data_IF_712459605927
#
_entry.id   IF_712459605927
#
_cell.length_a   1.000
_cell.length_b   1.000
_cell.length_c   1.000
_cell.angle_alpha   90.00
_cell.angle_beta   90.00
_cell.angle_gamma   90.00
#
_symmetry.space_group_name_H-M   'P 1'
#
loop_
_entity.id
_entity.type
_entity.pdbx_description
1 polymer ?
#
# COMPACT_ATOMS: atom_id res chain seq x y z
N UNK A 1 -9.07 -7.20 1.94
CA UNK A 1 -8.81 -7.69 3.19
C UNK A 1 -7.98 -6.55 3.50
N UNK A 2 -8.82 -5.92 5.11
CA UNK A 2 -7.49 -4.85 5.39
C UNK A 2 -7.71 -5.18 6.76
N UNK A 3 -6.45 -5.20 7.66
CA UNK A 3 -6.20 -5.67 9.03
C UNK A 3 -5.15 -4.81 9.60
N UNK A 4 -6.42 -4.59 10.49
CA UNK A 4 -5.58 -3.97 11.81
C UNK A 4 -5.61 -4.03 13.02
N UNK A 5 -4.87 -3.91 13.97
CA UNK A 5 -4.42 -4.49 15.35
C UNK A 5 -5.43 -3.81 16.23
N UNK A 6 -6.19 -4.52 16.80
CA UNK A 6 -7.46 -4.03 18.18
C UNK A 6 -6.44 -3.44 19.16
N UNK A 7 -7.24 -4.35 20.50
CA UNK A 7 -6.63 -4.06 21.65
C UNK A 7 -6.18 -4.72 22.25
N UNK A 8 -5.05 -4.91 22.95
CA UNK A 8 -4.29 -6.14 23.30
C UNK A 8 -3.62 -7.15 21.96
N UNK A 9 -4.39 -8.34 21.94
CA UNK A 9 -3.77 -9.02 21.04
C UNK A 9 -4.93 -9.17 20.31
N UNK A 10 -6.21 -8.13 20.03
CA UNK A 10 -6.70 -8.53 18.64
C UNK A 10 -6.38 -7.81 18.06
N UNK A 11 -7.29 -8.44 16.50
CA UNK A 11 -6.94 -7.84 15.46
C UNK A 11 -8.36 -7.83 14.42
N UNK A 12 -8.38 -6.49 14.01
CA UNK A 12 -10.00 -6.06 13.30
C UNK A 12 -9.37 -6.30 11.98
N UNK A 13 -10.26 -7.37 11.18
CA UNK A 13 -10.72 -7.66 9.88
C UNK A 13 -11.69 -6.80 9.37
N UNK A 14 -11.27 -6.30 8.04
CA UNK A 14 -12.59 -5.71 7.63
C UNK A 14 -12.11 -6.56 5.88
N UNK A 15 -13.58 -6.59 5.66
CA UNK A 15 -13.17 -7.28 4.48
C UNK A 15 -15.13 -6.85 3.58
N UNK A 16 -15.55 -7.48 2.33
CA UNK A 16 -16.50 -7.86 1.73
C UNK A 16 -16.97 -8.67 1.53
N UNK A 17 -18.24 -9.21 1.88
CA UNK A 17 -18.89 -10.38 1.52
C UNK A 17 -19.49 -10.42 0.20
N UNK A 18 -19.98 -11.80 -0.56
CA UNK A 18 -20.16 -11.94 -1.61
C UNK A 18 -21.28 -11.12 -2.08
N UNK A 19 -21.80 -10.53 -1.57
CA UNK A 19 -22.90 -9.19 -1.88
C UNK A 19 -22.52 -8.13 -2.05
N UNK A 20 -21.07 -7.67 -1.86
CA UNK A 20 -20.49 -6.65 -1.42
C UNK A 20 -20.41 -5.57 -0.28
N UNK A 21 -21.12 -6.43 0.89
CA UNK A 21 -21.76 -5.32 2.27
C UNK A 21 -20.16 -5.86 3.04
N UNK A 22 -19.98 -4.98 3.55
CA UNK A 22 -18.58 -4.07 4.72
C UNK A 22 -18.53 -5.31 5.48
N UNK A 23 -18.34 -6.39 5.95
CA UNK A 23 -17.97 -7.47 7.30
C UNK A 23 -16.86 -6.63 8.08
N UNK A 24 -17.20 -6.71 9.09
CA UNK A 24 -15.81 -6.68 10.22
C UNK A 24 -15.75 -7.59 11.64
N UNK A 25 -14.84 -8.02 11.47
CA UNK A 25 -14.48 -9.62 12.39
C UNK A 25 -13.47 -9.33 13.09
N UNK A 26 -13.48 -9.42 14.67
CA UNK A 26 -12.52 -9.14 15.65
C UNK A 26 -11.76 -10.88 16.16
N UNK A 27 -10.32 -11.17 15.54
CA UNK A 27 -10.07 -12.34 15.93
C UNK A 27 -8.42 -11.88 16.79
N UNK A 28 -8.45 -13.06 17.22
CA UNK A 28 -7.05 -12.93 18.75
C UNK A 28 -6.55 -14.17 18.79
N UNK A 29 -4.91 -14.19 18.59
CA UNK A 29 -4.29 -15.10 19.37
C UNK A 29 -3.00 -14.57 20.17
N UNK A 30 -2.84 -15.47 21.33
CA UNK A 30 -1.57 -14.66 22.19
C UNK A 30 -0.02 -15.07 21.25
N UNK A 31 0.44 -14.14 21.29
CA UNK A 31 1.76 -14.26 20.58
C UNK A 31 2.48 -15.46 21.02
N UNK A 32 3.14 -15.77 20.40
CA UNK A 32 4.21 -17.00 20.92
C UNK A 32 5.12 -17.16 19.59
N UNK A 33 6.39 -17.93 20.27
CA UNK A 33 7.51 -18.51 19.26
C UNK A 33 7.67 -19.79 19.72
N UNK A 34 8.58 -20.42 18.77
CA UNK A 34 9.37 -22.04 18.94
C UNK A 34 11.01 -21.43 20.03
N UNK A 35 11.42 -22.23 20.73
CA UNK A 35 13.06 -22.04 21.19
C UNK A 35 13.30 -23.44 21.67
N UNK A 36 14.94 -23.76 21.61
CA UNK A 36 15.11 -24.84 21.98
C UNK A 36 14.59 -24.92 23.73
N UNK A 37 14.75 -26.27 23.98
CA UNK A 37 14.46 -26.26 25.70
C UNK A 37 15.77 -25.73 26.32
N UNK A 38 16.59 -25.92 25.92
CA UNK A 38 18.00 -25.40 26.76
C UNK A 38 18.63 -24.06 26.50
N UNK A 39 17.41 -23.20 25.85
CA UNK A 39 17.11 -21.52 25.69
C UNK A 39 15.87 -20.55 26.97
N UNK A 40 15.63 -22.01 27.30
CA UNK A 40 14.05 -21.63 27.81
C UNK A 40 14.90 -20.55 29.27
N UNK A 41 16.01 -20.77 29.76
CA UNK A 41 16.54 -19.57 30.83
C UNK A 41 16.73 -18.61 30.12
N UNK A 42 17.03 -18.08 29.34
CA UNK A 42 17.43 -17.04 28.42
C UNK A 42 16.61 -15.66 28.28
N UNK A 43 15.37 -16.52 28.34
CA UNK A 43 13.92 -15.76 28.39
C UNK A 43 13.88 -15.05 29.51
N UNK A 44 13.76 -13.54 29.23
CA UNK A 44 13.32 -12.64 30.33
C UNK A 44 12.49 -11.99 30.91
N UNK A 45 11.38 -12.63 30.59
CA UNK A 45 9.88 -12.30 30.31
C UNK A 45 8.91 -13.47 30.66
N UNK A 46 8.23 -13.29 31.73
CA UNK A 46 7.33 -14.22 31.97
C UNK A 46 6.53 -14.77 30.72
N UNK A 47 6.58 -16.52 30.57
CA UNK A 47 5.76 -17.08 29.42
C UNK A 47 5.35 -18.32 30.03
N UNK A 48 4.07 -18.80 28.93
CA UNK A 48 3.36 -20.10 29.23
C UNK A 48 4.30 -21.36 28.36
N UNK A 49 4.55 -22.92 28.95
CA UNK A 49 4.79 -23.52 28.02
C UNK A 49 3.87 -23.92 27.48
N UNK A 50 3.63 -24.36 26.13
CA UNK A 50 2.85 -25.45 25.49
C UNK A 50 3.19 -26.75 25.56
N UNK A 51 2.53 -27.71 25.54
CA UNK A 51 2.78 -29.52 25.74
C UNK A 51 2.70 -29.39 23.69
N UNK A 52 3.26 -30.34 23.20
CA UNK A 52 3.78 -30.52 22.14
C UNK A 52 4.89 -31.07 21.34
N UNK A 53 4.98 -32.04 20.37
CA UNK A 53 6.16 -32.18 19.72
C UNK A 53 6.67 -31.44 18.51
N UNK A 54 7.37 -30.38 18.74
CA UNK A 54 7.43 -29.23 17.53
C UNK A 54 9.07 -29.62 16.80
N UNK A 55 9.79 -29.66 15.67
CA UNK A 55 10.77 -29.55 14.97
C UNK A 55 11.04 -28.51 14.24
N UNK A 56 11.83 -28.26 14.32
CA UNK A 56 12.32 -27.09 13.30
C UNK A 56 12.85 -27.69 11.91
N UNK A 57 13.07 -26.58 11.22
CA UNK A 57 13.20 -27.23 9.76
C UNK A 57 14.18 -27.96 9.27
N UNK A 58 15.56 -28.35 10.79
CA UNK A 58 16.83 -29.00 10.19
C UNK A 58 16.42 -30.36 11.12
N UNK A 59 15.77 -30.38 11.68
CA UNK A 59 15.34 -31.11 12.86
C UNK A 59 15.32 -30.88 14.24
N UNK A 60 16.02 -29.63 14.90
CA UNK A 60 15.93 -29.16 16.07
C UNK A 60 14.67 -29.18 16.83
N UNK A 61 14.44 -30.35 18.00
CA UNK A 61 13.48 -29.89 19.24
C UNK A 61 13.10 -28.83 19.72
N UNK A 62 12.04 -28.25 19.62
CA UNK A 62 11.57 -27.34 19.74
C UNK A 62 10.49 -27.15 21.09
N UNK A 63 10.06 -26.12 21.79
CA UNK A 63 9.48 -26.03 22.36
C UNK A 63 8.20 -25.14 21.92
N UNK A 64 6.78 -24.64 22.14
CA UNK A 64 6.08 -23.57 22.45
C UNK A 64 6.15 -22.90 23.48
N UNK A 65 6.64 -21.25 23.47
CA UNK A 65 6.39 -20.67 24.45
C UNK A 65 5.21 -19.45 24.19
N UNK A 66 4.67 -18.95 24.74
CA UNK A 66 3.31 -18.33 24.64
C UNK A 66 3.61 -16.45 26.00
N UNK A 67 3.35 -15.57 25.19
CA UNK A 67 3.59 -14.61 26.18
C UNK A 67 2.27 -14.13 26.25
N UNK A 68 1.85 -12.74 27.00
CA UNK A 68 0.49 -11.69 27.24
C UNK A 68 0.45 -10.57 26.21
N UNK A 69 1.84 -10.52 25.55
CA UNK A 69 1.61 -9.56 24.75
C UNK A 69 2.99 -9.78 23.82
N UNK A 70 2.46 -9.01 22.26
CA UNK A 70 3.44 -9.02 21.45
C UNK A 70 4.84 -8.34 21.65
N UNK A 71 4.77 -7.43 22.54
CA UNK A 71 6.05 -6.52 23.30
C UNK A 71 6.54 -7.49 24.67
N UNK A 72 6.02 -8.44 25.33
CA UNK A 72 6.41 -9.34 26.21
C UNK A 72 7.75 -10.13 24.79
N UNK A 73 6.76 -10.68 24.06
CA UNK A 73 7.60 -11.57 23.19
C UNK A 73 8.59 -11.11 22.83
N UNK A 74 8.89 -10.02 22.29
CA UNK A 74 9.83 -8.89 21.67
C UNK A 74 10.78 -8.85 22.37
N UNK A 75 10.30 -8.54 23.87
CA UNK A 75 11.52 -8.04 24.73
C UNK A 75 11.95 -9.31 25.74
N UNK A 76 11.17 -10.91 26.15
CA UNK A 76 11.56 -11.26 26.24
C UNK A 76 12.64 -13.00 25.17
N UNK A 77 12.62 -12.21 24.10
CA UNK A 77 13.36 -13.18 23.40
C UNK A 77 14.73 -12.53 22.94
N UNK A 78 14.58 -11.33 23.14
CA UNK A 78 16.25 -10.88 23.26
C UNK A 78 17.72 -11.75 23.37
N UNK A 79 18.02 -11.89 22.46
CA UNK A 79 19.19 -12.74 22.38
C UNK A 79 18.80 -14.25 22.37
N UNK A 80 18.13 -14.82 22.71
CA UNK A 80 17.54 -16.06 22.19
C UNK A 80 16.94 -16.52 20.93
N UNK A 81 17.70 -17.47 20.16
CA UNK A 81 17.35 -18.61 19.10
C UNK A 81 16.09 -18.84 18.85
N UNK A 82 15.18 -18.08 18.28
CA UNK A 82 13.68 -18.62 17.96
C UNK A 82 13.34 -19.05 16.59
N UNK A 83 12.22 -19.18 16.30
CA UNK A 83 11.74 -19.88 15.25
C UNK A 83 10.16 -19.10 15.34
N UNK A 84 9.90 -18.70 13.86
CA UNK A 84 8.76 -18.46 13.16
C UNK A 84 8.44 -16.80 14.62
N UNK A 85 9.08 -16.15 15.17
CA UNK A 85 8.96 -14.95 16.25
C UNK A 85 9.11 -13.74 15.46
N UNK A 86 9.72 -14.28 14.09
CA UNK A 86 9.70 -12.82 12.99
C UNK A 86 8.21 -12.31 12.49
N UNK A 87 7.32 -13.34 12.06
CA UNK A 87 5.90 -13.07 11.90
C UNK A 87 5.42 -12.23 12.03
N UNK A 88 4.60 -11.66 11.72
CA UNK A 88 4.08 -10.25 12.02
C UNK A 88 2.78 -10.69 13.14
N UNK A 89 2.40 -10.11 14.01
CA UNK A 89 1.04 -10.59 14.99
C UNK A 89 -0.15 -10.61 13.91
N UNK A 90 -0.42 -9.61 13.43
CA UNK A 90 -1.79 -9.89 12.44
C UNK A 90 -1.69 -10.86 11.73
N UNK A 91 -0.36 -11.70 10.48
CA UNK A 91 -0.50 -12.34 10.14
C UNK A 91 -0.79 -13.88 10.70
N UNK A 92 0.08 -13.84 12.17
CA UNK A 92 0.34 -15.00 12.57
C UNK A 92 -1.47 -15.23 13.51
N UNK A 93 -2.02 -13.87 13.85
CA UNK A 93 -3.66 -14.30 14.29
C UNK A 93 -4.76 -14.52 13.02
N UNK A 94 -4.24 -14.17 11.75
CA UNK A 94 -4.77 -14.71 10.62
C UNK A 94 -4.77 -16.25 10.56
N UNK A 95 -4.06 -16.58 10.37
CA UNK A 95 -3.65 -18.26 10.57
C UNK A 95 -4.01 -18.75 11.16
N UNK A 96 -3.84 -18.38 12.73
CA UNK A 96 -4.23 -19.44 14.04
C UNK A 96 -5.48 -19.42 13.79
N UNK A 97 -6.59 -18.55 13.38
CA UNK A 97 -8.03 -18.68 13.36
C UNK A 97 -8.26 -19.03 11.67
N UNK A 98 -7.40 -19.56 11.04
CA UNK A 98 -7.76 -20.22 9.82
C UNK A 98 -8.48 -19.08 8.98
N UNK A 99 -8.50 -17.98 8.74
CA UNK A 99 -8.75 -17.08 8.39
C UNK A 99 -8.83 -17.10 6.57
N UNK A 100 -10.00 -17.26 5.63
CA UNK A 100 -10.09 -17.52 4.59
C UNK A 100 -10.44 -16.15 4.10
N UNK A 101 -10.20 -15.44 3.05
CA UNK A 101 -10.99 -13.87 2.65
C UNK A 101 -11.65 -14.37 1.00
N UNK A 102 -13.13 -14.38 1.29
CA UNK A 102 -14.03 -14.55 0.30
C UNK A 102 -12.69 -13.78 -0.88
N UNK A 103 -13.67 -14.10 -2.22
CA UNK A 103 -13.36 -13.41 -3.13
C UNK A 103 -14.22 -12.37 -3.58
N UNK A 104 -13.91 -10.87 -3.46
CA UNK A 104 -14.98 -9.82 -4.09
C UNK A 104 -13.99 -8.76 -4.31
N UNK A 105 -14.61 -7.59 -5.48
CA UNK A 105 -14.27 -6.83 -6.33
C UNK A 105 -14.22 -5.55 -5.58
N UNK A 106 -12.78 -5.04 -5.52
CA UNK A 106 -12.28 -4.07 -4.66
C UNK A 106 -12.52 -2.68 -4.70
N UNK A 107 -13.47 -2.21 -4.36
CA UNK A 107 -13.90 -0.93 -4.11
C UNK A 107 -13.08 0.27 -4.26
N UNK A 108 -12.21 1.05 -5.74
CA UNK A 108 -11.26 2.11 -5.15
C UNK A 108 -10.91 3.12 -5.48
N UNK A 109 -10.20 3.93 -4.63
CA UNK A 109 -10.76 5.11 -4.75
C UNK A 109 -8.98 5.98 -5.84
N UNK A 110 -8.97 6.10 -7.16
CA UNK A 110 -7.61 6.79 -7.30
C UNK A 110 -8.22 8.52 -6.94
N UNK A 111 -7.03 9.29 -6.48
CA UNK A 111 -7.11 10.41 -6.27
C UNK A 111 -5.38 11.16 -6.40
N UNK A 112 -5.97 12.49 -7.06
CA UNK A 112 -4.71 13.28 -6.73
C UNK A 112 -5.04 15.01 -6.34
N UNK A 113 -4.44 15.56 -6.12
CA UNK A 113 -4.83 17.27 -5.86
C UNK A 113 -3.67 18.34 -5.72
N UNK A 114 -4.16 19.06 -6.13
CA UNK A 114 -3.47 20.30 -6.52
C UNK A 114 -3.61 21.52 -5.03
N UNK A 115 -2.37 21.85 -5.09
CA UNK A 115 -1.82 23.03 -3.86
C UNK A 115 -1.34 24.16 -4.35
N UNK A 116 -1.86 25.60 -3.47
CA UNK A 116 -0.94 26.58 -3.61
C UNK A 116 0.63 26.05 -3.13
N UNK A 117 1.66 26.46 -3.73
CA UNK A 117 2.89 26.43 -3.49
C UNK A 117 3.23 27.17 -2.08
N UNK A 118 3.01 28.53 -2.33
CA UNK A 118 3.26 29.03 -1.34
C UNK A 118 2.40 29.20 0.81
N UNK A 119 1.50 29.33 -0.04
CA UNK A 119 0.00 28.55 0.89
C UNK A 119 -0.09 27.15 1.77
N UNK A 120 0.46 26.21 0.61
CA UNK A 120 0.24 25.00 0.64
C UNK A 120 -1.84 24.88 0.64
N UNK A 121 -2.58 25.77 0.80
CA UNK A 121 -4.01 25.57 0.55
C UNK A 121 -4.45 24.52 -0.64
N UNK A 122 -5.07 23.76 -0.27
CA UNK A 122 -5.36 22.74 -1.42
C UNK A 122 -6.74 23.46 -2.43
N UNK A 123 -6.58 23.41 -3.78
CA UNK A 123 -7.22 24.31 -4.44
C UNK A 123 -8.16 23.28 -5.45
N UNK A 124 -7.49 21.90 -5.49
CA UNK A 124 -8.52 20.52 -5.80
C UNK A 124 -7.88 19.56 -5.31
N UNK A 125 -9.57 18.67 -5.63
CA UNK A 125 -9.09 17.42 -5.23
C UNK A 125 -9.95 16.89 -6.17
N UNK A 126 -9.31 15.65 -6.85
CA UNK A 126 -10.32 14.94 -8.18
C UNK A 126 -10.01 13.41 -7.61
N UNK A 127 -10.68 12.83 -8.04
CA UNK A 127 -11.02 11.28 -7.58
C UNK A 127 -11.88 10.60 -8.80
N UNK A 128 -11.16 9.82 -8.86
CA UNK A 128 -11.70 8.25 -9.70
C UNK A 128 -12.04 7.30 -9.03
N UNK A 129 -13.77 7.06 -8.49
CA UNK A 129 -13.97 6.22 -8.06
C UNK A 129 -14.43 5.04 -8.66
N UNK A 130 -13.72 3.76 -8.81
CA UNK A 130 -14.18 2.57 -9.47
C UNK A 130 -15.66 2.20 -10.23
N UNK A 131 -16.36 2.21 -9.40
CA UNK A 131 -17.66 2.34 -9.02
C UNK A 131 -19.10 3.70 -9.88
N UNK A 132 -18.55 4.47 -9.85
CA UNK A 132 -19.15 5.88 -9.44
C UNK A 132 -18.22 6.65 -10.85
N UNK A 133 -17.44 6.25 -11.31
CA UNK A 133 -16.80 7.38 -11.99
C UNK A 133 -16.03 8.71 -10.94
N UNK A 134 -16.33 10.30 -11.54
CA UNK A 134 -15.09 10.78 -11.49
C UNK A 134 -15.98 11.74 -10.61
N UNK A 135 -15.29 11.99 -9.25
CA UNK A 135 -15.74 13.61 -8.44
C UNK A 135 -14.54 14.37 -8.51
N UNK A 136 -15.43 15.88 -8.75
CA UNK A 136 -14.22 17.12 -8.27
C UNK A 136 -14.59 17.83 -7.35
N UNK A 137 -13.62 18.18 -6.25
CA UNK A 137 -13.89 19.27 -5.46
C UNK A 137 -13.10 20.21 -5.23
N UNK A 138 -13.47 21.78 -5.77
CA UNK A 138 -12.57 22.71 -5.12
C UNK A 138 -13.09 23.57 -4.96
N UNK A 139 -11.79 24.75 -5.08
CA UNK A 139 -12.33 26.35 -4.14
C UNK A 139 -12.12 26.88 -5.16
N UNK A 140 -12.76 28.24 -6.04
CA UNK A 140 -12.28 29.31 -6.42
C UNK A 140 -12.87 30.64 -6.67
N UNK A 141 -12.57 31.97 -6.46
CA UNK A 141 -12.93 33.06 -5.87
C UNK A 141 -14.33 34.04 -7.27
N UNK A 142 -14.33 33.29 -8.36
CA UNK A 142 -14.97 33.41 -9.31
C UNK A 142 -16.12 32.81 -9.43
N UNK A 143 -15.95 31.50 -9.02
CA UNK A 143 -17.77 30.76 -9.02
C UNK A 143 -17.85 30.55 -7.40
N UNK A 144 -19.12 30.74 -8.10
CA UNK A 144 -20.28 30.69 -6.41
C UNK A 144 -20.19 28.85 -6.11
N UNK A 145 -20.66 28.84 -4.80
CA UNK A 145 -20.64 27.52 -3.97
C UNK A 145 -22.06 26.95 -4.44
N UNK A 146 -21.44 25.77 -4.92
CA UNK A 146 -22.72 24.77 -5.61
C UNK A 146 -22.12 23.38 -5.97
N UNK A 147 -23.32 22.73 -6.62
CA UNK A 147 -22.97 22.16 -7.87
C UNK A 147 -22.81 21.86 -9.34
N UNK A 148 -21.88 21.92 -10.35
CA UNK A 148 -21.66 22.61 -11.44
C UNK A 148 -21.60 20.82 -12.30
N UNK A 149 -22.50 21.04 -13.20
CA UNK A 149 -22.84 19.84 -14.29
C UNK A 149 -21.57 20.41 -15.13
N UNK A 150 -21.32 21.67 -15.80
CA UNK A 150 -20.48 21.55 -16.83
C UNK A 150 -19.80 23.48 -16.52
N UNK A 151 -18.33 23.46 -16.41
CA UNK A 151 -17.78 24.40 -16.34
C UNK A 151 -17.30 25.07 -17.93
N UNK A 152 -17.60 26.01 -18.49
CA UNK A 152 -16.76 26.44 -19.47
C UNK A 152 -15.87 27.54 -19.27
N UNK A 153 -14.80 26.92 -20.14
CA UNK A 153 -13.63 27.72 -20.21
C UNK A 153 -13.34 28.76 -21.49
N UNK A 154 -13.22 30.18 -21.16
CA UNK A 154 -12.80 30.92 -22.14
C UNK A 154 -11.79 30.98 -22.66
N UNK A 155 -10.58 30.89 -21.92
CA UNK A 155 -9.04 30.83 -22.33
C UNK A 155 -8.45 29.56 -22.64
N UNK A 156 -9.25 28.82 -23.01
CA UNK A 156 -8.52 27.08 -23.47
C UNK A 156 -8.23 27.12 -25.24
N UNK A 157 -6.88 27.26 -25.18
CA UNK A 157 -6.06 27.27 -26.70
C UNK A 157 -6.80 26.88 -27.50
N UNK A 158 -8.05 25.76 -27.72
CA UNK A 158 -8.81 25.83 -28.60
C UNK A 158 -9.91 26.25 -28.26
N UNK A 159 -10.05 27.48 -27.69
CA UNK A 159 -11.91 28.18 -27.62
C UNK A 159 -12.34 27.77 -26.38
N UNK A 160 -13.60 27.85 -26.34
CA UNK A 160 -14.41 27.55 -25.52
C UNK A 160 -14.94 26.29 -25.00
N UNK A 161 -14.38 25.41 -23.86
CA UNK A 161 -13.97 24.02 -23.79
C UNK A 161 -15.04 23.83 -22.57
N UNK A 162 -16.05 22.70 -22.93
CA UNK A 162 -17.22 22.50 -22.54
C UNK A 162 -16.53 21.10 -21.25
N UNK A 163 -15.83 21.75 -19.71
CA UNK A 163 -15.89 20.45 -18.76
C UNK A 163 -16.67 19.75 -18.34
N UNK A 164 -17.67 18.17 -18.62
CA UNK A 164 -18.45 17.64 -18.03
C UNK A 164 -18.33 17.81 -16.65
N UNK A 165 -19.11 17.42 -15.31
CA UNK A 165 -18.65 16.65 -14.56
C UNK A 165 -19.52 15.51 -14.55
N UNK A 166 -20.61 15.35 -14.96
CA UNK A 166 -21.65 14.35 -14.95
C UNK A 166 -22.34 14.01 -13.68
N UNK A 167 -23.35 13.91 -13.36
CA UNK A 167 -24.60 13.97 -12.44
C UNK A 167 -24.00 14.61 -11.26
N UNK A 168 -23.55 15.91 -11.23
CA UNK A 168 -23.49 16.91 -10.18
C UNK A 168 -22.33 16.55 -9.70
N UNK A 169 -20.95 15.64 -9.56
CA UNK A 169 -19.97 15.22 -9.07
C UNK A 169 -19.38 16.20 -8.76
N UNK A 170 -19.37 17.44 -9.68
CA UNK A 170 -17.78 18.36 -9.63
C UNK A 170 -19.09 19.85 -8.38
N UNK A 171 -18.30 19.95 -7.65
CA UNK A 171 -18.63 21.23 -6.59
C UNK A 171 -17.59 21.99 -6.13
N UNK A 172 -17.99 23.10 -6.43
CA UNK A 172 -16.89 24.44 -5.53
C UNK A 172 -17.62 24.73 -4.14
N UNK A 173 -16.36 24.90 -3.61
CA UNK A 173 -16.55 25.19 -2.02
C UNK A 173 -16.77 26.92 -1.61
N UNK A 174 -17.08 27.46 -0.77
CA UNK A 174 -16.68 28.85 -0.15
C UNK A 174 -15.26 28.96 -0.07
N UNK A 175 -14.78 27.94 0.75
CA UNK A 175 -13.29 28.03 1.66
C UNK A 175 -12.77 26.20 1.32
N UNK A 176 -11.48 26.14 2.05
CA UNK A 176 -11.04 24.66 1.65
C UNK A 176 -11.17 24.08 3.12
N UNK A 177 -11.54 24.18 4.27
CA UNK A 177 -12.23 23.83 5.13
C UNK A 177 -13.67 23.08 4.68
N UNK A 178 -14.86 23.73 4.29
CA UNK A 178 -15.54 22.93 3.79
C UNK A 178 -15.45 21.68 2.84
N UNK A 179 -14.79 22.05 1.87
CA UNK A 179 -14.14 20.76 0.93
C UNK A 179 -13.50 20.21 1.63
N UNK A 180 -12.55 20.54 2.21
CA UNK A 180 -11.99 18.87 3.24
C UNK A 180 -12.95 17.91 4.09
N UNK A 181 -14.00 19.04 4.26
CA UNK A 181 -14.74 18.07 5.34
C UNK A 181 -15.41 17.14 3.88
N UNK A 182 -15.97 17.40 2.82
CA UNK A 182 -16.76 17.03 2.00
C UNK A 182 -16.27 15.44 1.48
N UNK A 183 -14.97 15.97 1.23
CA UNK A 183 -14.19 14.90 0.47
C UNK A 183 -14.06 13.94 1.84
N UNK A 184 -13.77 13.85 3.08
CA UNK A 184 -13.71 13.40 4.22
C UNK A 184 -15.13 12.93 4.54
N UNK A 185 -16.47 13.34 3.89
CA UNK A 185 -17.97 12.53 3.84
C UNK A 185 -17.57 11.21 3.07
N UNK A 186 -17.05 11.79 1.75
CA UNK A 186 -17.01 10.88 0.50
C UNK A 186 -16.20 9.67 0.86
N UNK A 187 -15.22 9.82 1.22
CA UNK A 187 -14.34 8.92 1.65
C UNK A 187 -14.80 7.62 2.74
N UNK A 188 -15.47 8.24 3.60
CA UNK A 188 -16.19 7.38 4.50
C UNK A 188 -17.63 7.27 3.94
N UNK A 189 -18.33 7.34 3.13
CA UNK A 189 -19.74 7.22 2.40
C UNK A 189 -19.23 5.93 1.57
N UNK A 190 -18.63 6.12 1.13
CA UNK A 190 -17.80 5.31 -0.12
C UNK A 190 -17.04 4.23 0.53
N UNK A 191 -16.82 4.17 1.83
CA UNK A 191 -15.51 2.91 2.52
C UNK A 191 -14.80 2.12 1.83
N UNK A 192 -13.85 3.14 0.94
CA UNK A 192 -13.04 2.32 0.08
C UNK A 192 -12.36 1.11 0.69
N UNK A 193 -12.14 0.26 -0.48
CA UNK A 193 -10.97 -1.05 -0.05
C UNK A 193 -9.50 -0.65 0.20
N UNK A 194 -9.57 0.56 -1.20
CA UNK A 194 -8.12 0.99 -1.74
C UNK A 194 -8.21 2.44 -1.98
N UNK A 195 -7.56 3.20 -1.34
CA UNK A 195 -7.00 4.58 -1.61
C UNK A 195 -5.60 4.49 -2.57
N UNK A 196 -5.52 5.04 -3.45
CA UNK A 196 -4.23 4.77 -4.60
C UNK A 196 -4.41 6.95 -5.26
N UNK A 197 -3.13 6.93 -5.49
CA UNK A 197 -2.74 7.63 -6.19
C UNK A 197 -1.25 7.47 -6.63
N UNK A 198 -0.33 8.71 -7.35
CA UNK A 198 0.64 8.58 -8.03
C UNK A 198 1.66 9.16 -6.80
N UNK A 199 2.33 8.53 -6.14
CA UNK A 199 3.82 9.01 -5.14
C UNK A 199 2.72 9.51 -3.91
N UNK A 200 1.44 9.01 -3.69
CA UNK A 200 -0.02 9.46 -2.74
C UNK A 200 0.20 9.38 -1.34
N UNK A 201 1.35 8.45 -0.86
CA UNK A 201 1.98 8.69 0.44
C UNK A 201 2.82 9.36 0.91
N UNK A 202 3.80 9.74 0.10
CA UNK A 202 4.47 10.69 0.19
C UNK A 202 4.25 12.34 0.05
N UNK A 203 3.51 12.59 -0.99
CA UNK A 203 3.19 13.98 -1.03
C UNK A 203 1.70 14.15 -0.57
N UNK A 204 0.53 13.62 -1.55
CA UNK A 204 -0.76 13.86 -0.78
C UNK A 204 -1.30 13.69 0.17
N UNK A 205 -1.06 12.19 0.60
CA UNK A 205 -1.65 11.93 2.24
C UNK A 205 -1.29 13.14 3.16
N UNK A 206 0.29 13.39 2.95
CA UNK A 206 1.27 14.25 3.99
C UNK A 206 0.71 15.87 3.95
N UNK A 207 0.18 16.15 2.97
CA UNK A 207 -0.48 17.27 2.82
C UNK A 207 -1.82 17.66 3.14
N UNK A 208 -2.53 16.31 2.91
CA UNK A 208 -3.98 16.60 3.29
C UNK A 208 -3.75 16.45 4.68
N UNK A 209 -2.93 15.84 5.72
CA UNK A 209 -3.07 15.49 7.04
C UNK A 209 -2.69 17.02 7.63
N UNK A 210 -1.63 18.25 6.47
CA UNK A 210 -1.50 19.06 7.21
C UNK A 210 -2.24 19.96 6.69
N UNK A 211 -3.19 20.34 5.88
CA UNK A 211 -4.14 20.90 5.49
C UNK A 211 -5.46 20.90 6.76
N UNK A 212 -5.96 19.29 7.32
CA UNK A 212 -6.58 18.91 8.04
C UNK A 212 -6.79 20.01 9.06
N UNK A 213 -5.36 19.57 9.82
CA UNK A 213 -5.17 20.58 10.88
C UNK A 213 -4.64 22.13 10.66
N UNK A 214 -4.25 22.70 9.75
CA UNK A 214 -4.21 24.26 9.26
C UNK A 214 -6.21 24.68 9.81
N UNK A 215 -6.75 24.09 9.11
CA UNK A 215 -8.47 24.04 8.83
C UNK A 215 -8.87 23.27 10.22
N UNK A 216 -8.19 23.59 11.48
CA UNK A 216 -8.72 23.12 12.57
C UNK A 216 -9.78 21.94 12.31
N UNK A 217 -9.63 20.66 11.41
CA UNK A 217 -10.32 19.56 11.27
C UNK A 217 -9.05 18.33 11.66
N UNK A 218 -9.76 17.44 12.75
CA UNK A 218 -9.37 16.41 12.92
C UNK A 218 -9.04 14.97 11.97
N UNK A 219 -7.56 14.98 11.48
CA UNK A 219 -7.64 14.20 10.24
C UNK A 219 -7.81 12.46 10.51
N UNK A 220 -8.31 12.68 11.39
CA UNK A 220 -8.96 10.95 12.00
C UNK A 220 -10.01 10.88 11.14
N UNK A 221 -11.17 11.81 10.66
CA UNK A 221 -12.27 12.34 9.89
C UNK A 221 -11.99 11.59 8.33
N UNK A 222 -10.83 11.34 7.69
CA UNK A 222 -10.57 10.80 6.66
C UNK A 222 -11.00 9.00 7.04
N UNK A 223 -10.43 8.59 7.94
CA UNK A 223 -10.63 7.16 8.66
C UNK A 223 -12.02 6.64 8.84
N UNK A 224 -12.02 5.33 8.27
CA UNK A 224 -13.62 4.40 8.51
C UNK A 224 -13.77 4.32 9.86
N UNK A 225 -12.03 3.52 10.74
CA UNK A 225 -11.99 3.49 12.06
C UNK A 225 -11.83 4.77 13.12
N UNK A 226 -12.18 6.26 12.72
CA UNK A 226 -11.63 7.08 13.39
C UNK A 226 -9.96 7.03 13.49
N UNK A 227 -9.06 6.73 12.99
CA UNK A 227 -7.32 6.60 13.54
C UNK A 227 -6.76 6.76 12.44
N UNK A 228 -5.89 7.61 12.42
CA UNK A 228 -4.69 7.59 11.63
C UNK A 228 -3.48 7.09 12.32
N UNK A 229 -2.34 6.79 11.16
CA UNK A 229 -1.04 7.13 11.28
C UNK A 229 0.00 7.81 11.33
N UNK A 230 0.75 8.86 11.45
CA UNK A 230 1.42 9.68 10.91
C UNK A 230 2.89 8.97 10.43
N UNK A 231 3.52 7.81 11.52
CA UNK A 231 4.55 7.24 11.38
C UNK A 231 4.53 6.23 10.20
N UNK A 232 4.26 7.01 8.86
CA UNK A 232 4.21 5.97 7.39
C UNK A 232 5.60 6.03 6.21
N UNK A 233 5.89 5.07 5.38
CA UNK A 233 6.20 5.11 4.44
C UNK A 233 5.70 4.40 3.27
N UNK A 234 6.29 4.51 2.00
CA UNK A 234 5.74 3.65 0.88
C UNK A 234 4.73 2.32 0.67
N UNK A 235 4.59 1.50 1.68
CA UNK A 235 3.82 0.79 1.82
C UNK A 235 3.20 0.59 3.52
N UNK A 236 3.10 2.09 3.98
CA UNK A 236 2.10 2.42 5.06
C UNK A 236 1.09 2.56 5.20
N UNK A 237 0.52 2.34 6.36
CA UNK A 237 -1.12 2.69 6.46
C UNK A 237 -1.64 3.76 7.07
N UNK A 238 -1.59 4.74 6.70
CA UNK A 238 -2.06 6.27 7.08
C UNK A 238 -3.54 6.20 7.53
N UNK A 239 -3.93 5.85 6.74
CA UNK A 239 -5.58 5.66 7.38
C UNK A 239 -5.87 4.54 7.72
N UNK A 240 -6.03 4.35 9.08
CA UNK A 240 -6.55 3.15 9.21
C UNK A 240 -8.18 2.47 8.61
N UNK A 241 -8.29 1.86 8.35
CA UNK A 241 -9.70 0.72 8.51
C UNK A 241 -9.36 0.79 6.38
N UNK A 242 -8.82 1.04 6.20
CA UNK A 242 -8.21 1.61 4.31
C UNK A 242 -7.05 0.94 3.73
N UNK A 243 -6.88 0.45 2.79
CA UNK A 243 -5.57 0.02 2.43
C UNK A 243 -5.11 1.50 1.82
N UNK A 244 -3.86 1.92 1.97
CA UNK A 244 -3.28 2.77 0.90
C UNK A 244 -2.27 1.83 0.48
N UNK A 245 -2.30 2.33 -1.03
CA UNK A 245 -1.53 1.14 -2.04
C UNK A 245 -0.71 2.92 -2.94
N UNK A 246 0.39 2.88 -2.78
CA UNK A 246 1.05 3.99 -3.52
C UNK A 246 1.50 3.59 -5.08
N UNK A 247 0.27 3.85 -6.01
CA UNK A 247 0.77 3.56 -6.82
C UNK A 247 1.86 3.63 -8.32
N UNK A 248 2.79 5.01 -7.71
CA UNK A 248 4.19 4.88 -8.03
C UNK A 248 4.84 3.93 -7.69
N UNK A 249 4.70 3.45 -6.33
CA UNK A 249 5.86 2.28 -6.39
C UNK A 249 5.30 1.19 -6.28
N UNK A 250 4.04 0.49 -6.31
CA UNK A 250 3.25 -0.82 -7.00
C UNK A 250 3.61 -0.70 -8.58
N UNK A 251 3.63 0.16 -9.21
CA UNK A 251 3.96 0.57 -10.41
C UNK A 251 5.48 -0.30 -11.08
N UNK A 252 6.25 0.69 -10.02
CA UNK A 252 7.75 0.36 -10.19
C UNK A 252 8.07 -0.88 -9.78
N UNK A 253 7.77 -1.40 -8.83
CA UNK A 253 7.85 -2.60 -8.82
C UNK A 253 8.32 -3.96 -9.67
N UNK A 254 6.32 -3.45 -9.92
CA UNK A 254 6.27 -4.57 -10.81
C UNK A 254 6.88 -4.65 -12.88
N UNK A 255 7.16 -3.24 -13.04
CA UNK A 255 7.34 -2.44 -14.40
C UNK A 255 8.59 -2.93 -14.47
N UNK A 256 9.50 -2.88 -13.19
CA UNK A 256 10.96 -2.85 -13.33
C UNK A 256 11.50 -4.94 -13.18
N UNK A 257 10.01 -5.70 -12.46
CA UNK A 257 10.79 -6.98 -13.27
C UNK A 257 10.45 -7.62 -14.64
N UNK A 258 10.05 -6.80 -15.53
CA UNK A 258 9.55 -7.04 -16.98
C UNK A 258 10.26 -5.96 -17.72
N UNK A 259 10.63 -4.97 -17.29
CA UNK A 259 10.53 -4.37 -18.68
C UNK A 259 12.08 -3.20 -18.04
N UNK A 260 12.83 -3.54 -17.01
CA UNK A 260 13.99 -2.60 -16.56
C UNK A 260 13.83 -1.48 -15.85
N UNK A 261 14.67 -0.71 -15.53
CA UNK A 261 14.27 0.07 -15.03
C UNK A 261 14.01 1.60 -16.11
N UNK A 262 12.80 2.35 -15.50
CA UNK A 262 12.28 3.71 -16.23
C UNK A 262 13.43 5.00 -15.97
N UNK A 263 13.69 5.77 -17.38
CA UNK A 263 14.46 7.10 -16.95
C UNK A 263 13.91 8.09 -15.52
N UNK A 264 12.66 7.86 -15.48
CA UNK A 264 11.91 8.86 -14.56
C UNK A 264 10.40 8.23 -14.11
N UNK A 265 10.24 8.52 -12.86
CA UNK A 265 8.68 8.06 -12.07
C UNK A 265 7.83 9.16 -12.02
N UNK A 266 8.32 10.31 -12.85
CA UNK A 266 7.08 11.22 -12.82
C UNK A 266 5.82 10.72 -13.27
N UNK A 267 4.67 10.88 -13.19
CA UNK A 267 3.56 10.53 -13.63
C UNK A 267 3.44 10.94 -15.06
N UNK A 268 3.88 12.46 -15.84
CA UNK A 268 4.06 12.70 -16.77
C UNK A 268 4.90 11.78 -17.79
N UNK A 269 6.14 11.34 -17.39
CA UNK A 269 7.28 10.92 -18.17
C UNK A 269 6.65 9.25 -18.31
N UNK A 270 6.03 8.90 -17.10
CA UNK A 270 5.63 7.28 -17.37
C UNK A 270 4.61 7.37 -18.43
N UNK A 271 3.59 8.27 -17.89
CA UNK A 271 2.08 8.30 -18.94
C UNK A 271 2.59 8.48 -20.40
N UNK A 272 3.68 9.10 -20.58
CA UNK A 272 3.87 9.27 -21.85
C UNK A 272 4.71 8.40 -22.53
N UNK A 273 5.89 7.46 -21.28
CA UNK A 273 6.34 6.57 -22.48
C UNK A 273 5.30 4.93 -22.23
N UNK A 274 4.45 5.32 -21.43
CA UNK A 274 3.64 3.67 -21.03
C UNK A 274 2.14 4.14 -22.42
N UNK A 275 1.63 5.22 -21.55
CA UNK A 275 0.50 5.42 -22.88
C UNK A 275 0.41 5.64 -24.14
N UNK A 276 1.70 6.79 -24.31
CA UNK A 276 1.94 7.83 -25.39
C UNK A 276 0.72 9.33 -25.27
N UNK A 277 0.60 9.01 -23.92
CA UNK A 277 0.07 10.16 -23.69
C UNK A 277 0.86 11.68 -22.58
N UNK A 278 0.85 12.40 -23.28
CA UNK A 278 1.35 13.45 -22.27
C UNK A 278 0.68 14.13 -22.10
N UNK A 279 1.01 15.26 -20.31
CA UNK A 279 -0.13 15.92 -20.12
C UNK A 279 -0.11 17.03 -20.43
N UNK A 280 -1.11 17.67 -19.61
CA UNK A 280 -1.59 19.19 -20.03
C UNK A 280 -0.43 20.11 -19.20
N UNK A 281 0.19 20.60 -20.38
CA UNK A 281 1.21 21.98 -20.01
C UNK A 281 0.72 23.17 -18.88
N UNK A 282 0.56 23.82 -17.85
CA UNK A 282 0.14 25.12 -17.48
C UNK A 282 1.17 25.66 -17.46
N UNK A 283 0.84 26.88 -18.84
CA UNK A 283 1.61 27.93 -19.17
C UNK A 283 2.73 28.65 -17.93
N UNK A 284 1.56 29.21 -16.68
CA UNK A 284 1.79 29.78 -15.68
C UNK A 284 2.39 28.87 -14.60
N UNK A 285 2.27 27.42 -14.43
CA UNK A 285 2.49 26.64 -13.24
C UNK A 285 1.29 26.57 -12.82
N UNK A 286 0.86 26.71 -11.10
CA UNK A 286 0.00 26.78 -10.53
C UNK A 286 -0.64 28.10 -10.28
N UNK A 287 -0.20 29.54 -10.62
CA UNK A 287 -0.80 30.01 -10.94
C UNK A 287 -1.84 30.18 -11.74
N UNK A 288 -2.02 29.28 -13.28
CA UNK A 288 -2.75 28.74 -14.38
C UNK A 288 -4.09 28.73 -13.47
N UNK A 289 -4.59 28.65 -12.21
CA UNK A 289 -5.67 28.37 -11.26
C UNK A 289 -6.18 29.74 -11.20
N UNK A 290 -5.71 30.96 -11.22
CA UNK A 290 -6.11 31.80 -11.37
C UNK A 290 -6.26 32.64 -12.76
N UNK A 291 -4.96 32.71 -13.68
CA UNK A 291 -5.50 33.12 -15.05
C UNK A 291 -6.37 31.89 -16.04
N UNK A 292 -6.60 30.81 -15.93
CA UNK A 292 -7.25 29.66 -16.94
C UNK A 292 -7.66 28.65 -15.68
N UNK A 293 -8.88 28.93 -15.06
CA UNK A 293 -9.37 27.93 -14.31
C UNK A 293 -9.65 26.23 -15.03
N UNK A 294 -10.42 26.50 -16.10
CA UNK A 294 -10.55 25.38 -17.17
C UNK A 294 -9.65 24.90 -17.21
N UNK A 295 -7.98 25.29 -17.83
CA UNK A 295 -6.93 24.68 -18.14
C UNK A 295 -6.36 23.57 -16.99
N UNK A 296 -6.53 24.38 -15.85
CA UNK A 296 -5.90 24.07 -14.52
C UNK A 296 -6.77 22.81 -13.61
N UNK A 297 -8.25 22.67 -14.22
CA UNK A 297 -9.27 22.14 -13.74
C UNK A 297 -9.04 20.23 -15.09
N UNK A 298 -8.29 21.05 -16.45
CA UNK A 298 -8.54 19.82 -17.02
C UNK A 298 -6.89 19.06 -16.99
N UNK A 299 -6.13 19.69 -16.55
CA UNK A 299 -4.91 19.23 -15.84
C UNK A 299 -5.15 18.09 -14.57
N UNK A 300 -5.83 18.52 -13.72
CA UNK A 300 -6.18 18.25 -12.52
C UNK A 300 -6.80 16.98 -12.37
N UNK A 301 -7.77 16.81 -13.63
CA UNK A 301 -8.54 15.92 -13.97
C UNK A 301 -7.75 15.02 -14.67
N UNK A 302 -7.32 15.42 -15.95
CA UNK A 302 -6.02 14.51 -16.68
C UNK A 302 -5.03 13.51 -16.03
N UNK A 303 -4.78 14.00 -14.79
CA UNK A 303 -3.76 13.29 -13.95
C UNK A 303 -4.55 12.08 -13.29
N UNK A 304 -5.98 12.80 -12.52
CA UNK A 304 -6.03 11.03 -11.74
C UNK A 304 -6.52 10.29 -13.20
N UNK A 305 -7.08 10.78 -14.14
CA UNK A 305 -7.77 9.68 -15.46
C UNK A 305 -6.51 8.90 -16.16
N UNK A 306 -4.99 9.14 -15.69
CA UNK A 306 -3.64 8.17 -16.11
C UNK A 306 -4.05 7.18 -14.83
N UNK A 307 -4.27 7.51 -13.55
CA UNK A 307 -3.84 6.65 -12.89
C UNK A 307 -4.86 5.29 -12.86
N UNK A 308 -5.75 4.70 -13.06
CA UNK A 308 -6.65 3.69 -13.44
C UNK A 308 -6.03 3.17 -14.76
N UNK A 309 -5.54 3.90 -15.93
CA UNK A 309 -4.80 3.08 -16.94
C UNK A 309 -3.65 2.63 -16.62
N UNK A 310 -3.03 3.61 -16.11
CA UNK A 310 -1.29 2.76 -15.36
C UNK A 310 -1.21 1.70 -14.59
N UNK A 311 -2.06 1.30 -13.81
CA UNK A 311 -2.97 0.49 -12.97
C UNK A 311 -3.32 -0.71 -14.35
N UNK A 312 -3.99 -0.65 -15.06
CA UNK A 312 -4.71 -1.67 -15.76
C UNK A 312 -3.42 -2.18 -16.37
N UNK A 313 -2.58 -1.18 -17.12
CA UNK A 313 -1.24 -1.62 -17.69
C UNK A 313 -0.14 -2.68 -16.79
N UNK A 314 -0.10 -2.91 -16.16
CA UNK A 314 0.61 -3.83 -15.01
C UNK A 314 -0.05 -3.98 -13.97
N UNK A 315 -1.16 -4.24 -14.02
CA UNK A 315 -1.92 -5.05 -12.90
C UNK A 315 -1.80 -4.70 -11.33
N UNK A 316 -1.20 -3.73 -11.45
CA UNK A 316 -0.51 -3.32 -9.69
C UNK A 316 -1.77 -3.66 -8.96
N UNK A 317 -2.67 -3.21 -8.57
CA UNK A 317 -3.69 -3.18 -7.49
C UNK A 317 -3.88 -4.88 -7.22
N UNK A 318 -4.35 -5.31 -8.21
CA UNK A 318 -4.81 -7.01 -9.01
C UNK A 318 -3.76 -8.06 -8.47
N UNK A 319 -2.25 -7.78 -8.95
CA UNK A 319 -1.21 -8.55 -8.51
C UNK A 319 -1.14 -8.25 -6.67
N UNK A 320 -1.50 -6.92 -6.18
CA UNK A 320 -0.71 -7.34 -4.60
C UNK A 320 -2.44 -7.73 -4.11
N UNK A 321 -3.23 -7.29 -4.36
CA UNK A 321 -4.81 -8.05 -3.73
C UNK A 321 -4.74 -9.46 -4.31
N UNK A 322 -4.19 -10.18 -4.96
CA UNK A 322 -4.48 -11.42 -5.41
C UNK A 322 -3.32 -12.61 -4.65
N UNK A 323 -2.30 -11.37 -4.28
CA UNK A 323 -1.20 -12.28 -3.41
C UNK A 323 -2.01 -12.46 -2.14
N UNK A 324 -2.38 -11.07 -1.47
CA UNK A 324 -2.97 -11.38 -0.12
C UNK A 324 -4.12 -12.48 -0.25
N UNK A 325 -4.86 -12.59 -1.28
CA UNK A 325 -6.17 -13.74 -1.46
C UNK A 325 -5.46 -14.94 -1.21
N UNK A 326 -4.33 -15.15 -2.22
CA UNK A 326 -3.81 -16.37 -2.01
C UNK A 326 -3.05 -16.85 -0.62
N UNK A 327 -2.54 -16.02 -0.08
CA UNK A 327 -1.69 -15.98 0.87
C UNK A 327 -2.51 -15.83 2.45
N UNK A 328 -3.56 -15.24 2.00
CA UNK A 328 -4.51 -14.49 3.20
C UNK A 328 -3.58 -13.79 4.58
N UNK A 329 -2.48 -13.28 3.85
CA UNK A 329 -1.82 -12.00 4.91
C UNK A 329 -2.51 -10.54 4.82
N UNK A 330 -1.70 -10.03 5.49
CA UNK A 330 -1.83 -8.13 5.54
C UNK A 330 -1.34 -7.78 4.19
N UNK A 331 -1.64 -6.80 3.85
CA UNK A 331 -1.55 -6.03 2.34
C UNK A 331 -0.52 -5.67 2.31
N UNK A 332 0.33 -4.73 3.77
CA UNK A 332 1.50 -5.02 3.88
C UNK A 332 2.95 -5.75 3.70
N UNK A 333 2.57 -6.47 3.71
CA UNK A 333 3.12 -7.96 3.70
C UNK A 333 3.85 -8.81 2.20
N UNK A 334 2.65 -8.01 1.46
CA UNK A 334 2.58 -8.98 0.10
C UNK A 334 3.82 -8.41 -1.19
N UNK A 335 4.50 -7.11 -0.59
CA UNK A 335 5.47 -6.45 -1.67
C UNK A 335 6.83 -6.88 -1.32
N UNK A 336 7.03 -8.21 -0.36
CA UNK A 336 7.78 -8.80 0.35
C UNK A 336 7.91 -10.51 0.62
N UNK A 337 8.32 -10.90 -0.81
CA UNK A 337 8.37 -12.43 -1.19
C UNK A 337 9.26 -13.11 0.24
N UNK A 338 9.89 -12.71 1.14
CA UNK A 338 10.75 -13.28 1.85
C UNK A 338 9.81 -13.98 3.04
N UNK A 339 8.87 -12.92 3.15
CA UNK A 339 7.97 -12.54 4.24
C UNK A 339 6.31 -13.46 4.01
N UNK A 340 6.01 -13.62 2.85
CA UNK A 340 4.85 -14.68 2.06
C UNK A 340 5.72 -16.15 2.88
N UNK A 341 6.71 -16.73 1.87
CA UNK A 341 6.80 -17.98 2.60
C UNK A 341 6.66 -18.48 3.49
N UNK A 342 7.04 -17.78 4.81
CA UNK A 342 6.54 -18.17 6.19
C UNK A 342 5.03 -18.35 6.42
N UNK A 343 4.49 -17.54 5.64
CA UNK A 343 2.98 -17.39 5.93
C UNK A 343 2.00 -18.55 5.21
N UNK A 344 2.73 -19.09 3.67
CA UNK A 344 2.18 -20.18 3.04
C UNK A 344 2.07 -21.33 3.83
N UNK A 345 4.08 -21.67 4.02
CA UNK A 345 4.28 -22.40 5.09
C UNK A 345 3.34 -22.98 5.70
N UNK A 346 3.26 -22.32 7.26
CA UNK A 346 2.02 -21.87 7.96
C UNK A 346 0.45 -22.52 7.96
N UNK A 347 0.12 -22.52 6.63
CA UNK A 347 -1.23 -22.68 6.32
C UNK A 347 -0.87 -24.16 5.10
N UNK A 348 0.04 -24.44 4.96
CA UNK A 348 0.38 -25.69 4.20
C UNK A 348 0.09 -26.62 5.37
N UNK A 349 -1.04 -27.41 5.73
CA UNK A 349 -1.53 -28.59 6.59
C UNK A 349 -0.50 -30.00 6.44
N UNK A 350 0.34 -29.83 5.21
CA UNK A 350 1.52 -30.88 5.70
C UNK A 350 2.69 -30.63 6.06
N UNK A 351 3.06 -29.28 6.24
CA UNK A 351 4.32 -28.74 6.46
C UNK A 351 4.18 -28.66 7.93
N UNK A 352 5.13 -29.59 8.35
CA UNK A 352 5.07 -30.04 10.26
C UNK A 352 6.41 -29.34 10.79
N UNK A 353 7.04 -28.69 9.86
CA UNK A 353 8.24 -27.69 10.79
C UNK A 353 8.13 -26.57 10.82
N UNK A 354 9.06 -26.12 11.71
CA UNK A 354 8.95 -24.77 12.27
C UNK A 354 9.95 -23.95 11.56
N UNK A 355 9.81 -22.79 10.91
CA UNK A 355 10.70 -22.01 10.08
C UNK A 355 11.43 -21.38 11.13
N UNK A 356 13.11 -20.80 11.34
CA UNK A 356 13.78 -20.14 11.64
C UNK A 356 13.66 -18.82 12.04
N UNK A 357 13.36 -17.93 12.91
CA UNK A 357 13.33 -16.47 12.73
C UNK A 357 14.60 -16.13 12.55
N UNK A 358 14.27 -14.98 11.48
CA UNK A 358 15.55 -14.47 11.02
C UNK A 358 16.44 -13.63 11.89
N UNK A 359 17.79 -14.45 11.74
CA UNK A 359 18.41 -14.02 12.47
C UNK A 359 18.95 -12.51 12.63
N UNK A 360 19.19 -11.94 14.24
CA UNK A 360 19.65 -10.38 14.29
C UNK A 360 21.27 -10.74 13.79
N UNK A 361 21.72 -10.82 12.95
CA UNK A 361 23.18 -10.78 12.33
C UNK A 361 23.58 -9.60 11.76
N UNK A 362 24.23 -8.92 12.05
CA UNK A 362 25.45 -8.27 11.05
C UNK A 362 25.36 -8.84 9.97
N UNK A 363 25.30 -7.64 8.28
CA UNK A 363 25.30 -8.14 7.33
C UNK A 363 26.45 -8.48 7.05
N UNK A 364 26.55 -9.69 6.80
CA UNK A 364 27.83 -10.31 6.14
C UNK A 364 27.57 -10.15 4.45
N UNK A 365 28.33 -9.71 4.07
CA UNK A 365 28.65 -9.90 2.67
C UNK A 365 29.38 -10.97 2.22
N UNK A 366 28.38 -11.71 1.65
CA UNK A 366 29.08 -12.57 0.98
C UNK A 366 29.44 -12.80 -0.22
N UNK A 367 30.62 -12.78 -0.60
CA UNK A 367 31.36 -12.94 -1.96
C UNK A 367 30.35 -13.64 -2.88
N UNK A 368 29.94 -12.85 -3.87
CA UNK A 368 29.09 -13.32 -4.77
C UNK A 368 29.08 -14.64 -5.51
N UNK A 369 29.00 -14.86 -6.95
CA UNK A 369 29.70 -15.69 -7.67
C UNK A 369 31.08 -15.94 -7.81
N UNK A 370 31.60 -16.64 -7.91
CA UNK A 370 33.07 -16.66 -7.86
C UNK A 370 33.34 -16.76 -9.62
N UNK A 371 34.00 -15.89 -9.89
CA UNK A 371 34.37 -15.46 -11.53
C UNK A 371 35.42 -15.11 -12.17
N UNK A 372 36.17 -16.78 -12.05
CA UNK A 372 37.17 -16.81 -12.99
C UNK A 372 37.75 -16.30 -13.73
N UNK A 373 38.69 -15.62 -14.39
CA UNK A 373 38.76 -14.99 -15.34
C UNK A 373 40.11 -15.56 -16.39
N UNK A 374 39.86 -16.21 -17.28
CA UNK A 374 40.65 -16.45 -18.15
C UNK A 374 41.62 -15.85 -18.42
N UNK A 375 43.08 -16.31 -18.43
CA UNK A 375 44.45 -15.55 -18.73
C UNK A 375 44.26 -14.86 -20.08
N UNK A 376 44.74 -13.54 -20.15
CA UNK A 376 44.51 -12.87 -21.53
C UNK A 376 45.54 -13.12 -22.85
N UNK A 377 44.18 -14.19 -23.54
CA UNK A 377 45.02 -14.46 -24.98
C UNK A 377 44.03 -14.58 -25.66
N UNK A 378 44.34 -15.24 -27.19
CA UNK A 378 43.19 -15.76 -28.16
C UNK A 378 42.60 -16.94 -28.54
N UNK A 379 41.79 -17.33 -27.44
CA UNK A 379 40.82 -18.86 -27.39
C UNK A 379 40.61 -19.49 -29.09
N UNK A 380 40.85 -20.59 -29.58
CA UNK A 380 39.92 -21.30 -30.85
C UNK A 380 38.57 -22.00 -30.34
N UNK A 381 37.88 -22.11 -30.93
CA UNK A 381 36.94 -23.11 -30.53
C UNK A 381 36.39 -23.26 -29.08
N UNK A 382 36.31 -22.28 -29.14
CA UNK A 382 35.40 -22.03 -27.43
C UNK A 382 33.92 -22.35 -27.47
N UNK A 383 33.84 -23.16 -26.58
CA UNK A 383 32.60 -23.39 -26.38
C UNK A 383 31.70 -22.61 -25.17
N UNK A 384 30.75 -21.84 -24.98
CA UNK A 384 30.13 -21.05 -24.24
C UNK A 384 28.82 -22.26 -22.97
N UNK A 385 28.94 -22.70 -22.16
CA UNK A 385 27.71 -22.86 -21.51
C UNK A 385 27.26 -22.40 -20.21
N UNK A 386 25.76 -22.23 -20.57
CA UNK A 386 24.79 -21.33 -19.45
C UNK A 386 24.24 -22.26 -18.70
N UNK A 387 24.04 -22.46 -17.71
CA UNK A 387 22.86 -23.03 -17.04
C UNK A 387 21.54 -22.29 -16.65
N UNK A 388 21.18 -22.53 -17.00
CA UNK A 388 19.56 -21.71 -17.14
C UNK A 388 18.68 -22.03 -16.30
N UNK A 389 18.56 -21.25 -15.09
CA UNK A 389 18.12 -21.29 -13.78
C UNK A 389 18.98 -22.10 -12.55
N UNK A 390 19.98 -22.06 -12.89
CA UNK A 390 20.81 -22.64 -11.93
C UNK A 390 20.64 -22.97 -10.46
N UNK A 391 20.04 -21.72 -9.64
CA UNK A 391 19.31 -21.81 -8.28
C UNK A 391 18.05 -22.20 -8.26
N UNK A 392 17.35 -22.69 -9.37
CA UNK A 392 15.76 -23.28 -9.57
C UNK A 392 15.80 -24.58 -9.74
N UNK A 393 16.85 -25.06 -9.97
CA UNK A 393 17.16 -26.96 -10.58
C UNK A 393 17.78 -27.81 -9.84
N UNK A 394 18.25 -27.29 -8.46
CA UNK A 394 18.81 -28.04 -7.23
C UNK A 394 17.52 -27.61 -5.82
#
# INVERSE_FOLDING_TARGET
LIVERGRGNEVIVRYRDEAGLRKEQKLSAEPFCFVQKDDLFKINRAFTKQSGEYRGLYGEELLKVQFSSTEDMREGIKGVRTWEANIAHENRVLVENDFTLPMYEHRVCYFDMEWMMESGQITIIVVHDSEEGEYVFFTHPDYAQGYYDTIQCANHPDGLTEIHAGERKMKCFADERSMLLDFARLLRKRDYDIITGWNVVNADIQQLFKRFKANDIQPNLLSPMKRIRYDFKDWGQPIVGTNVIDLMVAFKKLWTLKNGQLPSMGLGAVSAHCLGETKVELADGHNTYFSDFGTYLDYARQDVRLLPRLDDMVGALNYFTAVQHITGCDIRTTPWVSRLFPILALRDSDFKRRIPSKPQFEKVDYPGADIQTADAGVYRNVAIMDIKAMYHSN
#
